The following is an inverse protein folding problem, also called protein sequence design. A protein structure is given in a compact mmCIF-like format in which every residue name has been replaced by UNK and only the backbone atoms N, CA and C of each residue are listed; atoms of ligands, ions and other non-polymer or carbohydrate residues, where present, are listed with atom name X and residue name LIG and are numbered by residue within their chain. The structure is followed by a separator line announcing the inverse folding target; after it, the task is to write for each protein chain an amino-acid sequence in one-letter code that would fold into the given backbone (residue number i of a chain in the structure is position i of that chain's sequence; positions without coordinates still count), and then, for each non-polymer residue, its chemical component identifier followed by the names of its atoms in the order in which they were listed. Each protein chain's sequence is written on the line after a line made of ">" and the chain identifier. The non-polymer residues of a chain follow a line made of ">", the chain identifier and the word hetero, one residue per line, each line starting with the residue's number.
data_IF_182927646275
#
_entry.id   IF_182927646275
#
_cell.length_a   1.000
_cell.length_b   1.000
_cell.length_c   1.000
_cell.angle_alpha   90.00
_cell.angle_beta   90.00
_cell.angle_gamma   90.00
#
_symmetry.space_group_name_H-M   'P 1'
#
loop_
_entity.id
_entity.type
_entity.pdbx_description
1 polymer ?
#
# COMPACT_ATOMS: atom_id res chain seq x y z
N UNK A 1 -33.89 62.37 -25.60
CA UNK A 1 -33.75 61.99 -26.43
C UNK A 1 -32.53 60.81 -26.34
N UNK A 2 -33.56 59.05 -26.37
CA UNK A 2 -32.53 57.85 -26.06
C UNK A 2 -31.92 57.73 -27.09
N UNK A 3 -30.65 57.26 -27.46
CA UNK A 3 -29.98 56.72 -28.17
C UNK A 3 -31.37 55.75 -29.35
N UNK A 4 -31.58 55.69 -30.38
CA UNK A 4 -32.34 54.93 -30.84
C UNK A 4 -31.50 53.67 -31.33
N UNK A 5 -31.92 52.31 -30.53
CA UNK A 5 -30.71 51.19 -30.89
C UNK A 5 -31.44 50.41 -31.91
N UNK A 6 -31.17 50.12 -32.67
CA UNK A 6 -31.51 49.54 -34.03
C UNK A 6 -32.13 47.79 -33.55
N UNK A 7 -33.30 47.58 -33.75
CA UNK A 7 -34.37 46.34 -33.94
C UNK A 7 -33.35 44.96 -33.70
N UNK A 8 -32.04 45.28 -34.59
CA UNK A 8 -31.25 44.48 -35.37
C UNK A 8 -30.06 44.38 -33.99
N UNK A 9 -29.43 45.21 -33.34
CA UNK A 9 -28.55 45.26 -32.76
C UNK A 9 -29.11 44.85 -30.91
N UNK A 10 -30.56 45.07 -30.81
CA UNK A 10 -31.31 44.56 -29.45
C UNK A 10 -30.99 43.27 -29.71
N UNK A 11 -31.47 42.17 -30.66
CA UNK A 11 -31.58 41.04 -30.92
C UNK A 11 -30.28 40.55 -31.07
N UNK A 12 -29.26 40.72 -31.64
CA UNK A 12 -27.83 40.51 -31.63
C UNK A 12 -27.33 40.42 -30.25
N UNK A 13 -27.35 41.90 -29.09
CA UNK A 13 -27.15 41.30 -27.90
C UNK A 13 -27.47 40.43 -27.35
N UNK A 14 -29.60 40.70 -27.44
CA UNK A 14 -29.88 39.19 -26.97
C UNK A 14 -29.01 37.97 -27.16
N UNK A 15 -28.92 37.86 -28.25
CA UNK A 15 -28.36 36.57 -28.69
C UNK A 15 -26.80 36.00 -27.90
N UNK A 16 -26.22 37.19 -27.82
CA UNK A 16 -24.75 37.09 -26.94
C UNK A 16 -24.91 36.67 -25.58
N UNK A 17 -26.26 37.20 -24.83
CA UNK A 17 -26.54 36.64 -23.29
C UNK A 17 -27.44 35.27 -23.44
N UNK A 18 -27.93 35.33 -24.07
CA UNK A 18 -28.44 33.96 -24.03
C UNK A 18 -27.81 32.30 -25.03
N UNK A 19 -26.77 32.84 -25.47
CA UNK A 19 -25.71 31.42 -26.00
C UNK A 19 -24.26 31.47 -25.22
N UNK A 20 -24.52 32.46 -23.93
CA UNK A 20 -23.03 32.81 -23.30
C UNK A 20 -23.42 32.13 -21.76
N UNK A 21 -22.53 31.23 -21.25
CA UNK A 21 -22.82 30.69 -20.01
C UNK A 21 -21.97 31.44 -19.13
N UNK A 22 -22.31 32.09 -18.11
CA UNK A 22 -21.60 32.43 -16.64
C UNK A 22 -21.85 31.48 -15.52
N UNK A 23 -22.58 30.83 -15.57
CA UNK A 23 -22.92 29.86 -14.24
C UNK A 23 -22.89 28.39 -14.20
N UNK A 24 -22.34 27.64 -13.62
CA UNK A 24 -22.53 26.47 -13.59
C UNK A 24 -24.20 26.45 -12.41
N UNK A 25 -25.58 25.65 -12.80
CA UNK A 25 -26.36 25.16 -12.29
C UNK A 25 -25.93 24.58 -11.28
N UNK A 26 -26.96 24.31 -10.14
CA UNK A 26 -26.38 23.31 -9.14
C UNK A 26 -27.62 24.32 -8.17
N UNK A 27 -27.15 23.41 -7.00
CA UNK A 27 -28.07 23.50 -5.56
C UNK A 27 -28.03 25.33 -4.89
N UNK A 28 -26.64 24.77 -5.13
CA UNK A 28 -25.79 26.68 -5.51
C UNK A 28 -24.94 26.57 -6.70
N UNK A 29 -25.49 27.73 -7.29
CA UNK A 29 -24.38 28.22 -8.88
C UNK A 29 -23.45 28.98 -8.28
N UNK A 30 -22.55 27.88 -9.07
CA UNK A 30 -20.70 28.60 -9.31
C UNK A 30 -20.96 29.56 -10.46
N UNK A 31 -19.68 29.71 -10.57
CA UNK A 31 -18.98 30.43 -11.56
C UNK A 31 -18.24 29.51 -12.70
N UNK A 32 -18.28 29.56 -13.82
CA UNK A 32 -17.45 28.97 -15.21
C UNK A 32 -16.54 29.53 -14.61
N UNK A 33 -15.36 28.60 -14.18
CA UNK A 33 -14.09 28.69 -14.09
C UNK A 33 -12.74 28.57 -15.10
N UNK A 34 -12.32 29.02 -15.28
CA UNK A 34 -11.02 28.81 -16.49
C UNK A 34 -9.84 28.83 -15.77
N UNK A 35 -8.84 28.18 -15.60
CA UNK A 35 -7.38 28.05 -15.71
C UNK A 35 -6.88 29.43 -16.32
N UNK A 36 -6.21 29.73 -15.88
CA UNK A 36 -5.61 31.79 -16.53
C UNK A 36 -4.00 30.65 -16.59
N UNK A 37 -3.69 30.95 -18.30
CA UNK A 37 -2.32 30.50 -18.44
C UNK A 37 -1.45 31.00 -18.05
N UNK A 38 -0.55 30.12 -17.23
CA UNK A 38 0.48 30.56 -15.86
C UNK A 38 1.71 31.36 -16.48
N UNK A 39 2.26 32.18 -15.60
CA UNK A 39 3.36 33.25 -16.68
C UNK A 39 4.48 32.42 -16.69
N UNK A 40 5.27 32.49 -17.46
CA UNK A 40 6.55 31.88 -17.58
C UNK A 40 7.46 31.69 -16.74
N UNK A 41 7.27 32.17 -15.20
CA UNK A 41 8.19 32.30 -14.40
C UNK A 41 7.24 31.27 -13.33
N UNK A 42 6.06 31.29 -13.46
CA UNK A 42 5.13 30.20 -12.86
C UNK A 42 4.88 28.90 -12.83
N UNK A 43 5.04 28.53 -14.46
CA UNK A 43 5.26 28.35 -15.51
C UNK A 43 6.76 26.99 -15.08
N UNK A 44 7.55 27.31 -15.22
CA UNK A 44 8.92 26.98 -14.83
C UNK A 44 8.97 26.07 -13.26
N UNK A 45 8.28 27.06 -12.11
CA UNK A 45 8.22 26.71 -10.79
C UNK A 45 7.51 25.49 -10.93
N UNK A 46 6.47 25.15 -12.11
CA UNK A 46 5.71 24.29 -12.05
C UNK A 46 6.40 22.90 -12.52
N UNK A 47 7.03 23.67 -13.77
CA UNK A 47 8.07 22.13 -14.27
C UNK A 47 9.13 21.65 -13.46
N UNK A 48 9.72 22.35 -12.62
CA UNK A 48 10.65 22.38 -11.81
C UNK A 48 9.99 21.83 -10.48
N UNK A 49 8.71 21.31 -9.96
CA UNK A 49 8.26 20.91 -8.68
C UNK A 49 7.68 19.63 -9.61
N UNK A 50 7.65 19.57 -10.90
CA UNK A 50 6.92 18.15 -11.23
C UNK A 50 8.57 17.64 -11.42
N UNK A 51 9.03 17.36 -12.14
CA UNK A 51 10.08 16.92 -12.02
C UNK A 51 10.97 16.96 -10.71
N UNK A 52 11.15 17.28 -9.66
CA UNK A 52 11.59 17.19 -8.06
C UNK A 52 10.93 16.48 -7.76
N UNK A 53 9.31 16.20 -7.87
CA UNK A 53 8.50 14.94 -7.37
C UNK A 53 8.89 14.02 -7.97
N UNK A 54 8.47 13.61 -9.39
CA UNK A 54 8.97 12.65 -9.76
C UNK A 54 10.34 11.96 -10.02
N UNK A 55 11.62 12.55 -9.71
CA UNK A 55 13.09 12.50 -9.63
C UNK A 55 12.83 11.45 -7.74
N UNK A 56 11.84 12.23 -7.31
CA UNK A 56 11.81 11.71 -5.84
C UNK A 56 11.47 10.62 -5.62
N UNK A 57 10.03 10.44 -6.24
CA UNK A 57 9.34 9.29 -6.68
C UNK A 57 10.06 7.76 -7.06
N UNK A 58 11.13 8.36 -8.01
CA UNK A 58 11.78 7.29 -8.70
C UNK A 58 12.96 6.82 -7.85
N UNK A 59 13.39 8.02 -7.00
CA UNK A 59 14.50 7.32 -5.86
C UNK A 59 13.66 6.60 -5.10
N UNK A 60 13.04 6.72 -4.46
CA UNK A 60 12.38 6.16 -3.59
C UNK A 60 11.75 4.85 -3.98
N UNK A 61 11.81 4.99 -4.74
CA UNK A 61 11.10 3.45 -5.86
C UNK A 61 12.53 2.43 -6.10
N UNK A 62 13.38 3.29 -6.08
CA UNK A 62 14.67 2.52 -7.08
C UNK A 62 15.37 2.01 -5.34
N UNK A 63 15.35 2.95 -4.07
CA UNK A 63 15.91 2.05 -2.67
C UNK A 63 14.82 0.84 -1.83
N UNK A 64 13.63 1.26 -2.13
CA UNK A 64 12.58 0.39 -1.90
C UNK A 64 13.04 -1.56 -2.43
N UNK A 65 12.98 -1.07 -4.00
CA UNK A 65 13.74 -2.02 -5.02
C UNK A 65 15.03 -3.04 -4.69
N UNK A 66 16.09 -1.99 -4.09
CA UNK A 66 16.95 -2.31 -3.50
C UNK A 66 16.93 -3.00 -1.83
N UNK A 67 16.25 -2.48 -1.10
CA UNK A 67 15.81 -2.87 -0.01
C UNK A 67 15.18 -4.66 -0.01
N UNK A 68 14.04 -4.53 -1.04
CA UNK A 68 13.78 -5.79 -1.55
C UNK A 68 14.69 -6.57 -1.64
N UNK A 69 15.62 -6.18 -3.10
CA UNK A 69 16.29 -7.34 -3.64
C UNK A 69 17.65 -7.67 -1.90
N UNK A 70 18.09 -6.71 -1.73
CA UNK A 70 18.77 -7.66 -0.38
C UNK A 70 18.73 -7.99 0.64
N UNK A 71 17.03 -7.29 1.10
CA UNK A 71 16.82 -8.91 2.19
C UNK A 71 15.86 -10.50 1.16
N UNK A 72 15.66 -10.14 0.01
CA UNK A 72 15.70 -11.40 -0.80
C UNK A 72 16.79 -12.42 -0.90
N UNK A 73 18.07 -11.22 -0.60
CA UNK A 73 18.90 -12.40 -1.34
C UNK A 73 19.30 -12.99 0.56
N UNK A 74 18.80 -12.22 1.43
CA UNK A 74 19.18 -12.67 2.91
C UNK A 74 18.59 -13.31 3.25
N UNK A 75 17.31 -13.65 2.51
CA UNK A 75 16.00 -15.06 2.83
C UNK A 75 16.61 -15.65 2.10
N UNK A 76 17.91 -15.82 1.39
CA UNK A 76 18.31 -17.20 0.70
C UNK A 76 18.68 -18.20 2.18
N UNK A 77 19.15 -17.50 2.90
CA UNK A 77 19.98 -18.50 4.07
C UNK A 77 18.93 -19.00 4.60
N UNK A 78 17.50 -18.84 4.78
CA UNK A 78 16.54 -19.21 5.44
C UNK A 78 15.78 -20.74 4.47
N UNK A 79 15.26 -21.47 5.80
CA UNK A 79 14.07 -22.64 4.96
C UNK A 79 12.48 -22.16 5.13
N UNK A 80 12.32 -21.40 3.61
CA UNK A 80 10.75 -21.43 4.04
C UNK A 80 9.83 -22.24 3.42
N UNK A 81 8.96 -22.31 4.18
CA UNK A 81 7.61 -23.16 3.60
C UNK A 81 6.58 -22.13 3.45
N UNK A 82 6.21 -22.63 2.72
CA UNK A 82 4.89 -21.57 2.06
C UNK A 82 3.77 -22.55 2.50
N UNK A 83 2.25 -21.12 2.39
CA UNK A 83 1.25 -22.00 2.87
C UNK A 83 0.48 -23.35 1.82
N UNK A 84 1.08 -23.44 0.62
CA UNK A 84 0.82 -24.64 -0.22
C UNK A 84 1.46 -25.78 0.50
N UNK A 85 2.21 -25.35 0.97
CA UNK A 85 3.25 -26.94 1.39
C UNK A 85 2.79 -27.36 2.75
N UNK A 86 1.81 -26.52 3.07
CA UNK A 86 2.00 -26.58 4.75
C UNK A 86 0.82 -27.89 4.77
N UNK A 87 0.62 -28.67 5.54
CA UNK A 87 -0.53 -29.45 5.84
C UNK A 87 -1.88 -28.95 6.75
N UNK A 88 -3.22 -28.76 6.00
CA UNK A 88 -3.96 -28.17 6.23
C UNK A 88 -5.14 -28.50 7.52
N UNK A 89 -5.37 -28.46 8.67
CA UNK A 89 -6.76 -29.60 9.02
C UNK A 89 -7.62 -27.81 8.95
N UNK A 90 -9.44 -28.45 8.61
CA UNK A 90 -10.65 -27.43 8.25
C UNK A 90 -10.31 -26.86 7.11
N UNK A 91 -11.01 -26.27 6.84
CA UNK A 91 -11.02 -25.63 5.75
C UNK A 91 -10.87 -24.39 5.60
N UNK A 92 -10.04 -24.03 4.56
CA UNK A 92 -8.99 -22.32 4.45
C UNK A 92 -9.54 -22.06 3.41
N UNK A 93 -9.67 -20.85 3.00
CA UNK A 93 -9.91 -19.79 2.08
C UNK A 93 -8.70 -19.54 1.29
N UNK A 94 -8.76 -19.77 -0.09
CA UNK A 94 -7.39 -18.70 -0.48
C UNK A 94 -7.89 -17.76 -0.98
N UNK A 95 -6.57 -16.50 -1.08
CA UNK A 95 -7.02 -15.01 -1.23
C UNK A 95 -5.70 -14.27 -2.00
N UNK A 96 -5.82 -13.46 -2.53
CA UNK A 96 -4.74 -12.59 -3.23
C UNK A 96 -5.48 -11.09 -2.90
N UNK A 97 -6.17 -10.80 -2.38
CA UNK A 97 -6.88 -9.30 -1.96
C UNK A 97 -5.70 -8.44 -1.42
N UNK A 98 -4.50 -8.79 -0.40
CA UNK A 98 -3.68 -8.16 -0.22
C UNK A 98 -2.61 -8.47 -0.24
N UNK A 99 -1.72 -7.27 -1.41
CA UNK A 99 -0.45 -7.50 -2.27
C UNK A 99 0.77 -7.91 -1.22
N UNK A 100 0.97 -7.83 -0.07
CA UNK A 100 1.98 -8.67 0.97
C UNK A 100 1.85 -9.94 1.34
N UNK A 101 2.26 -10.65 0.51
CA UNK A 101 2.42 -12.31 1.09
C UNK A 101 3.18 -12.68 0.24
N UNK A 102 3.86 -13.83 0.48
CA UNK A 102 4.61 -14.65 0.42
C UNK A 102 4.13 -15.79 -1.11
N UNK A 103 4.77 -16.22 -1.63
CA UNK A 103 4.37 -17.26 -2.80
C UNK A 103 3.23 -16.99 -3.62
N UNK A 104 2.08 -17.81 -4.18
CA UNK A 104 1.17 -16.96 -5.04
C UNK A 104 -0.08 -16.52 -4.25
N UNK A 105 -0.83 -16.95 -3.14
CA UNK A 105 -1.66 -16.49 -2.48
C UNK A 105 -1.19 -16.72 -0.43
N UNK A 106 -1.82 -16.17 0.15
CA UNK A 106 -2.13 -16.65 1.48
C UNK A 106 -3.42 -17.35 1.79
N UNK A 107 -3.61 -17.37 2.33
CA UNK A 107 -5.17 -18.65 3.46
C UNK A 107 -5.93 -17.57 4.62
N UNK A 108 -6.84 -17.91 4.36
CA UNK A 108 -7.69 -17.65 6.03
C UNK A 108 -8.93 -18.44 6.07
N UNK A 109 -9.50 -18.09 7.59
CA UNK A 109 -10.30 -19.14 8.31
C UNK A 109 -11.87 -18.57 7.98
N UNK A 110 -11.83 -17.79 7.39
CA UNK A 110 -13.20 -16.59 7.10
C UNK A 110 -13.73 -16.15 8.36
N UNK A 111 -12.64 -16.60 9.47
CA UNK A 111 -13.91 -15.65 10.83
C UNK A 111 -14.41 -17.16 11.72
N UNK A 112 -14.47 -18.74 10.55
CA UNK A 112 -15.43 -19.76 10.80
C UNK A 112 -14.35 -21.12 11.33
N UNK A 113 -15.51 -21.82 12.11
CA UNK A 113 -15.05 -22.75 12.77
C UNK A 113 -13.96 -22.58 13.70
N UNK A 114 -13.98 -21.66 14.80
CA UNK A 114 -13.11 -21.71 15.84
C UNK A 114 -12.48 -22.87 16.53
N UNK A 115 -11.32 -23.02 17.04
CA UNK A 115 -10.54 -23.97 17.63
C UNK A 115 -10.75 -25.07 16.70
N UNK A 116 -11.67 -24.93 15.30
CA UNK A 116 -11.48 -26.35 14.22
C UNK A 116 -10.14 -26.36 13.21
N UNK A 117 -9.88 -25.39 13.29
CA UNK A 117 -8.76 -25.34 11.84
C UNK A 117 -6.85 -24.73 12.44
N UNK A 118 -6.24 -25.50 11.60
CA UNK A 118 -5.15 -25.41 12.36
C UNK A 118 -4.09 -25.82 10.55
N UNK A 119 -3.01 -24.71 10.47
CA UNK A 119 -2.14 -25.08 9.42
C UNK A 119 -0.69 -25.61 10.04
N UNK A 120 0.05 -26.82 9.49
CA UNK A 120 1.30 -27.03 9.96
C UNK A 120 2.40 -27.23 9.18
N UNK A 121 2.93 -26.42 9.30
CA UNK A 121 4.21 -26.18 8.71
C UNK A 121 5.11 -26.65 8.96
N UNK A 122 5.78 -28.00 8.20
CA UNK A 122 7.02 -28.75 8.39
C UNK A 122 8.47 -28.80 7.78
N UNK A 123 9.37 -28.27 8.36
CA UNK A 123 10.36 -27.71 7.11
C UNK A 123 11.43 -28.96 7.57
N UNK A 124 12.65 -29.04 6.79
CA UNK A 124 13.62 -30.08 7.24
C UNK A 124 15.32 -29.11 7.18
N UNK A 125 15.68 -29.30 8.73
CA UNK A 125 16.81 -28.36 8.79
C UNK A 125 17.69 -29.24 8.44
N UNK A 126 18.53 -28.81 7.98
CA UNK A 126 19.85 -29.92 7.37
C UNK A 126 21.24 -29.78 8.57
N UNK A 127 20.65 -28.45 10.00
CA UNK A 127 22.06 -28.58 10.90
C UNK A 127 21.38 -28.39 12.18
N UNK A 128 21.58 -28.63 13.20
CA UNK A 128 20.91 -28.09 14.42
C UNK A 128 22.06 -27.23 14.74
N UNK A 129 21.02 -26.20 15.43
CA UNK A 129 21.40 -24.96 15.75
C UNK A 129 20.62 -23.81 16.50
N UNK A 130 20.80 -22.68 16.47
CA UNK A 130 19.45 -21.87 16.57
C UNK A 130 18.75 -20.69 15.34
N UNK A 131 17.45 -20.97 15.26
CA UNK A 131 17.17 -20.49 14.53
C UNK A 131 16.02 -19.43 14.87
N UNK A 132 15.96 -18.31 13.80
CA UNK A 132 14.91 -17.51 14.23
C UNK A 132 13.67 -17.74 13.64
N UNK A 133 12.47 -17.91 14.35
CA UNK A 133 11.57 -18.30 13.81
C UNK A 133 10.84 -17.08 13.50
N UNK A 134 10.10 -16.95 12.21
CA UNK A 134 9.14 -16.01 11.71
C UNK A 134 7.60 -16.65 11.07
N UNK A 135 7.08 -15.77 11.27
CA UNK A 135 5.73 -16.20 10.28
C UNK A 135 5.46 -14.86 9.54
N UNK A 136 4.58 -15.65 8.60
CA UNK A 136 3.89 -14.18 7.31
C UNK A 136 2.60 -14.13 8.10
N UNK A 137 1.96 -13.08 7.55
CA UNK A 137 0.70 -12.83 7.36
C UNK A 137 0.46 -11.40 6.85
N UNK A 138 -0.70 -11.46 6.16
CA UNK A 138 -1.13 -10.08 5.46
C UNK A 138 -2.42 -9.49 6.58
N UNK A 139 -1.94 -7.96 7.13
CA UNK A 139 -2.26 -7.06 8.44
C UNK A 139 -3.72 -6.89 7.89
N UNK A 140 -4.78 -6.21 8.71
CA UNK A 140 -5.96 -5.83 8.78
C UNK A 140 -6.56 -5.60 9.91
N UNK A 141 -7.89 -4.28 9.69
CA UNK A 141 -9.01 -4.51 11.10
C UNK A 141 -9.33 -5.10 11.61
N UNK A 142 -9.84 -6.21 10.93
CA UNK A 142 -10.52 -7.41 10.26
C UNK A 142 -9.72 -8.80 11.31
N UNK A 143 -8.43 -8.22 11.17
CA UNK A 143 -7.46 -9.84 11.85
C UNK A 143 -7.79 -9.98 13.22
N UNK A 144 -7.68 -11.23 13.64
CA UNK A 144 -7.44 -11.56 14.77
C UNK A 144 -5.80 -11.00 15.80
N UNK A 145 -6.31 -10.49 16.57
CA UNK A 145 -5.39 -10.19 17.85
C UNK A 145 -4.32 -11.09 18.89
N UNK A 146 -5.05 -12.79 18.56
CA UNK A 146 -4.24 -12.91 19.28
C UNK A 146 -4.44 -14.77 18.71
N UNK A 147 -3.63 -14.69 17.83
CA UNK A 147 -3.46 -15.88 16.96
C UNK A 147 -2.50 -16.95 17.29
N UNK A 148 -3.08 -18.05 18.19
CA UNK A 148 -1.77 -18.83 18.79
C UNK A 148 -0.65 -19.89 17.74
N UNK A 149 0.51 -19.56 17.53
CA UNK A 149 1.47 -20.02 16.89
C UNK A 149 2.09 -20.95 18.03
N UNK A 150 2.28 -21.98 17.88
CA UNK A 150 3.11 -23.19 18.43
C UNK A 150 4.21 -23.49 17.84
N UNK A 151 5.42 -23.47 18.51
CA UNK A 151 6.74 -23.77 17.75
C UNK A 151 7.29 -25.15 18.61
N UNK A 152 7.36 -26.05 17.72
CA UNK A 152 8.26 -27.31 18.18
C UNK A 152 9.59 -26.96 18.32
N UNK A 153 10.12 -26.97 19.20
CA UNK A 153 11.87 -26.83 19.15
C UNK A 153 12.63 -28.38 20.13
N UNK A 154 13.50 -27.90 20.05
CA UNK A 154 14.88 -29.62 21.15
C UNK A 154 13.99 -29.17 22.90
N UNK A 155 13.83 -27.87 22.90
CA UNK A 155 13.11 -27.80 24.69
C UNK A 155 11.66 -28.42 24.89
N UNK A 156 11.04 -28.36 23.76
CA UNK A 156 9.64 -28.78 24.18
C UNK A 156 8.80 -27.55 23.17
N UNK A 157 7.82 -27.56 23.62
CA UNK A 157 6.95 -26.73 22.71
C UNK A 157 6.52 -25.21 23.31
N UNK A 158 6.62 -24.12 22.25
CA UNK A 158 6.02 -22.96 22.80
C UNK A 158 5.35 -22.08 22.13
N UNK A 159 4.47 -21.52 22.76
CA UNK A 159 3.30 -21.23 22.08
C UNK A 159 3.28 -19.26 22.08
N UNK A 160 3.08 -18.90 20.57
CA UNK A 160 3.15 -17.29 21.15
C UNK A 160 2.01 -16.94 20.24
N UNK A 161 1.18 -15.94 20.86
CA UNK A 161 0.07 -14.99 19.80
C UNK A 161 0.25 -13.79 19.46
N UNK A 162 0.05 -13.83 18.02
CA UNK A 162 0.11 -13.11 17.14
C UNK A 162 -1.20 -12.07 16.93
N UNK A 163 -0.59 -10.94 17.26
CA UNK A 163 -1.26 -10.03 16.95
C UNK A 163 -1.71 -9.36 15.10
N UNK A 164 -2.52 -10.17 14.35
CA UNK A 164 -2.30 -9.83 12.76
C UNK A 164 -3.10 -8.35 12.63
N UNK A 165 -3.14 -7.47 13.25
CA UNK A 165 -3.96 -6.14 13.37
C UNK A 165 -2.29 -5.64 13.04
N UNK A 166 -1.42 -5.62 13.41
CA UNK A 166 -0.39 -4.83 13.34
C UNK A 166 0.33 -5.44 12.44
N UNK A 167 0.85 -4.75 11.72
CA UNK A 167 1.80 -4.81 10.38
C UNK A 167 3.17 -5.45 10.49
N UNK A 168 3.23 -6.33 10.01
CA UNK A 168 4.57 -7.45 10.53
C UNK A 168 5.80 -6.48 9.40
N UNK A 169 7.13 -6.36 10.43
CA UNK A 169 7.95 -5.42 10.32
C UNK A 169 8.97 -5.89 9.41
N UNK A 170 9.06 -6.88 8.84
CA UNK A 170 9.85 -7.17 8.14
C UNK A 170 8.95 -7.69 6.79
N UNK A 171 9.36 -6.58 5.20
CA UNK A 171 9.29 -6.54 4.17
C UNK A 171 7.34 -6.80 4.59
N UNK A 172 6.65 -5.57 5.58
CA UNK A 172 5.58 -5.65 5.54
C UNK A 172 4.83 -7.38 5.57
N UNK A 173 5.23 -7.84 5.62
CA UNK A 173 4.81 -9.84 5.11
C UNK A 173 5.53 -10.47 6.71
N UNK A 174 6.08 -10.44 6.80
CA UNK A 174 6.68 -11.78 8.33
C UNK A 174 7.41 -10.71 9.63
N UNK A 175 6.84 -11.62 10.62
CA UNK A 175 6.67 -11.10 12.31
C UNK A 175 8.06 -12.05 12.84
N UNK A 176 9.09 -11.98 13.83
CA UNK A 176 9.77 -12.52 14.15
C UNK A 176 9.07 -13.06 15.81
N UNK A 177 9.11 -14.53 15.58
CA UNK A 177 8.34 -15.04 17.16
C UNK A 177 9.12 -15.37 17.75
N UNK A 178 10.75 -15.56 17.49
CA UNK A 178 11.59 -15.78 18.64
C UNK A 178 12.65 -16.35 18.01
N UNK A 179 13.58 -16.97 19.11
CA UNK A 179 14.98 -17.29 18.91
C UNK A 179 15.12 -18.88 19.32
N UNK A 180 15.40 -20.11 18.70
CA UNK A 180 14.86 -21.09 19.51
C UNK A 180 15.79 -22.54 18.99
N UNK A 181 16.49 -23.63 19.77
CA UNK A 181 17.27 -24.38 19.69
C UNK A 181 16.44 -25.20 18.76
N UNK A 182 17.05 -25.80 17.49
CA UNK A 182 16.14 -27.33 16.96
C UNK A 182 17.48 -27.93 16.29
N UNK A 183 17.09 -29.80 16.69
CA UNK A 183 18.34 -30.68 16.26
C UNK A 183 18.07 -30.47 14.63
N UNK A 184 19.30 -31.34 14.22
CA UNK A 184 18.80 -31.39 12.17
C UNK A 184 17.67 -32.37 12.08
N UNK A 185 17.04 -32.30 10.78
CA UNK A 185 15.68 -32.85 10.79
C UNK A 185 14.64 -31.86 10.74
N UNK A 186 13.68 -32.65 10.98
CA UNK A 186 11.80 -31.71 11.34
C UNK A 186 11.98 -31.34 12.12
N UNK A 187 11.53 -29.89 11.37
CA UNK A 187 10.90 -28.70 12.39
C UNK A 187 9.69 -28.56 12.01
N UNK A 188 8.99 -28.28 13.29
CA UNK A 188 7.20 -28.29 13.27
C UNK A 188 6.89 -26.44 13.67
N UNK A 189 5.76 -26.02 12.54
CA UNK A 189 4.90 -24.70 13.16
C UNK A 189 3.79 -25.05 13.15
N UNK A 190 3.32 -24.54 13.99
CA UNK A 190 1.36 -24.85 14.05
C UNK A 190 0.63 -23.81 14.33
N UNK A 191 0.25 -23.06 13.53
CA UNK A 191 -1.11 -21.77 13.37
C UNK A 191 -2.68 -22.23 13.23
N UNK A 192 -2.90 -22.13 14.16
CA UNK A 192 -4.07 -22.46 14.68
C UNK A 192 -5.11 -21.25 15.14
N UNK A 193 -6.52 -21.07 15.03
CA UNK A 193 -7.48 -20.21 15.17
C UNK A 193 -8.42 -20.43 16.59
N UNK A 194 -7.81 -21.18 17.37
CA UNK A 194 -8.05 -21.66 18.67
C UNK A 194 -8.40 -20.35 19.19
N UNK A 195 -9.68 -19.93 20.18
CA UNK A 195 -9.49 -18.96 20.88
C UNK A 195 -9.40 -17.16 20.29
N UNK A 196 -9.56 -17.38 18.88
CA UNK A 196 -9.71 -16.29 18.24
C UNK A 196 -11.20 -15.74 17.95
N UNK A 197 -11.49 -14.32 17.96
CA UNK A 197 -12.85 -13.96 17.56
C UNK A 197 -13.02 -13.35 16.10
N UNK A 198 -11.64 -12.82 15.29
CA UNK A 198 -11.68 -12.11 14.10
C UNK A 198 -10.88 -13.37 13.25
N UNK A 199 -11.07 -12.93 11.72
CA UNK A 199 -10.20 -13.56 10.81
C UNK A 199 -8.68 -13.85 11.14
N UNK A 200 -8.66 -15.21 11.01
CA UNK A 200 -7.25 -15.91 11.40
C UNK A 200 -6.53 -15.57 9.45
N UNK A 201 -5.45 -15.38 9.59
CA UNK A 201 -4.35 -15.42 8.03
C UNK A 201 -3.52 -16.35 8.40
N UNK A 202 -3.28 -16.80 7.45
CA UNK A 202 -1.96 -17.79 6.94
C UNK A 202 -0.82 -17.25 6.12
N UNK A 203 0.30 -17.75 6.47
CA UNK A 203 0.76 -17.28 4.74
C UNK A 203 2.25 -18.29 4.57
N UNK A 204 3.57 -17.89 5.27
CA UNK A 204 4.37 -18.88 5.52
C UNK A 204 5.31 -18.65 6.65
N UNK A 205 5.73 -19.70 6.76
CA UNK A 205 6.55 -19.84 7.84
C UNK A 205 8.29 -19.94 7.79
N UNK A 206 9.17 -19.13 8.29
CA UNK A 206 10.63 -19.03 7.93
C UNK A 206 11.89 -19.57 8.73
N UNK A 207 12.54 -20.84 8.94
CA UNK A 207 13.66 -20.80 9.39
C UNK A 207 14.90 -20.58 9.20
N UNK A 208 15.40 -18.70 9.52
CA UNK A 208 16.52 -18.30 9.35
C UNK A 208 17.76 -18.92 10.61
N UNK A 209 18.72 -19.80 10.38
CA UNK A 209 19.36 -20.19 10.75
C UNK A 209 20.47 -18.68 11.72
N UNK A 210 20.59 -18.94 12.76
CA UNK A 210 21.31 -17.74 13.62
C UNK A 210 22.93 -17.27 13.22
N UNK A 211 23.47 -18.35 12.69
CA UNK A 211 25.08 -18.20 12.30
C UNK A 211 24.77 -17.54 11.33
N UNK A 212 23.65 -17.21 10.37
CA UNK A 212 23.31 -16.98 8.93
C UNK A 212 23.10 -15.50 9.33
N UNK A 213 22.24 -14.94 10.15
CA UNK A 213 22.28 -13.53 10.88
C UNK A 213 23.56 -12.83 11.14
N UNK A 214 24.69 -13.62 12.11
CA UNK A 214 25.72 -12.99 12.38
C UNK A 214 26.28 -12.92 11.29
N UNK A 215 26.70 -13.05 10.19
CA UNK A 215 27.86 -13.20 9.46
C UNK A 215 28.11 -11.75 9.03
N UNK A 216 27.43 -10.67 8.93
CA UNK A 216 28.21 -9.10 8.59
C UNK A 216 27.47 -8.02 9.03
N UNK A 217 28.35 -7.31 10.22
CA UNK A 217 28.02 -6.44 10.51
C UNK A 217 27.97 -5.16 9.56
N UNK A 218 28.60 -5.51 8.31
CA UNK A 218 28.35 -4.30 7.72
C UNK A 218 27.26 -4.15 7.01
N UNK A 219 26.69 -5.34 6.48
CA UNK A 219 25.31 -5.81 6.16
C UNK A 219 24.20 -4.82 6.79
N UNK A 220 24.48 -5.63 8.70
CA UNK A 220 23.58 -4.68 9.48
C UNK A 220 23.42 -3.26 9.44
N UNK A 221 24.98 -2.78 9.43
CA UNK A 221 24.89 -1.02 8.75
C UNK A 221 24.43 -0.67 7.60
N UNK A 222 24.49 -1.30 6.60
CA UNK A 222 23.90 -1.08 5.22
C UNK A 222 22.79 -1.44 4.91
N UNK A 223 22.03 -1.89 5.73
CA UNK A 223 20.50 -2.43 6.13
C UNK A 223 19.53 -1.20 6.35
N UNK A 224 20.68 -0.63 8.09
CA UNK A 224 20.06 0.33 8.32
C UNK A 224 19.95 1.96 8.01
N UNK A 225 21.21 1.80 7.53
CA UNK A 225 21.17 3.44 6.29
C UNK A 225 20.59 3.31 4.92
N UNK A 226 20.00 2.08 4.85
CA UNK A 226 18.99 2.71 3.19
C UNK A 226 17.52 2.27 3.57
N UNK A 227 17.54 2.28 4.94
CA UNK A 227 16.00 2.26 5.62
C UNK A 227 16.14 3.44 6.06
N UNK A 228 16.96 4.52 6.64
CA UNK A 228 16.94 5.81 6.53
C UNK A 228 17.26 6.43 5.46
N UNK A 229 17.49 6.00 4.71
CA UNK A 229 17.43 6.31 3.52
C UNK A 229 15.69 6.86 2.65
N UNK A 230 14.96 5.49 2.93
CA UNK A 230 14.21 5.81 2.52
C UNK A 230 13.22 6.17 3.54
N UNK A 231 13.47 6.40 4.68
CA UNK A 231 12.51 7.55 5.48
C UNK A 231 12.22 8.53 4.75
N UNK A 232 13.90 8.83 4.90
CA UNK A 232 13.85 10.57 4.05
C UNK A 232 13.36 10.91 3.05
N UNK A 233 13.67 10.02 2.39
CA UNK A 233 12.62 10.23 0.70
C UNK A 233 11.35 9.56 0.68
N UNK A 234 10.78 9.14 2.00
CA UNK A 234 9.33 8.72 1.91
C UNK A 234 9.08 9.99 2.29
N UNK A 235 9.42 10.94 3.39
CA UNK A 235 8.95 12.45 3.86
C UNK A 235 9.27 13.45 2.65
N UNK A 236 10.33 13.07 1.81
CA UNK A 236 10.29 14.44 0.97
C UNK A 236 9.63 14.42 -0.21
N UNK A 237 8.98 12.75 -0.79
CA UNK A 237 8.09 13.02 -1.51
C UNK A 237 6.98 13.58 -1.26
N UNK A 238 6.52 13.37 0.53
CA UNK A 238 5.37 13.76 0.93
C UNK A 238 5.21 15.26 1.21
N UNK A 239 6.75 15.97 1.37
CA UNK A 239 6.90 17.65 1.42
C UNK A 239 6.50 17.89 -0.09
N UNK A 240 7.02 17.21 -1.05
CA UNK A 240 6.76 17.62 -2.35
C UNK A 240 5.24 17.99 -2.55
N UNK A 241 4.36 16.22 -2.21
CA UNK A 241 2.75 16.45 -2.67
C UNK A 241 2.11 17.96 -1.38
N UNK A 242 2.88 17.93 -0.71
CA UNK A 242 1.96 19.27 0.18
C UNK A 242 1.92 20.47 -0.36
N UNK A 243 3.15 20.66 -0.44
CA UNK A 243 4.07 22.08 -1.27
C UNK A 243 4.26 21.90 -3.16
N UNK A 244 2.99 21.50 -3.31
CA UNK A 244 2.47 21.97 -4.78
C UNK A 244 2.41 23.56 -4.88
N UNK A 245 3.02 23.91 -5.87
CA UNK A 245 2.80 25.71 -5.98
C UNK A 245 1.55 25.28 -6.67
N UNK A 246 0.61 26.27 -6.22
CA UNK A 246 -0.61 26.16 -6.28
C UNK A 246 -1.27 25.84 -7.47
N UNK A 247 -2.72 25.62 -7.59
CA UNK A 247 -3.25 25.56 -8.94
C UNK A 247 -3.29 26.70 -9.88
N UNK A 248 -2.90 26.75 -10.77
CA UNK A 248 -2.90 27.95 -11.84
C UNK A 248 -4.32 28.64 -11.62
N UNK A 249 -3.77 30.14 -11.17
CA UNK A 249 -5.06 31.43 -10.76
C UNK A 249 -5.98 31.09 -11.86
N UNK A 250 -7.20 31.03 -11.10
CA UNK A 250 -8.59 30.30 -12.00
C UNK A 250 -9.06 32.30 -12.15
N UNK A 251 -9.99 31.96 -13.22
CA UNK A 251 -10.47 33.52 -13.13
C UNK A 251 -12.36 32.90 -13.31
N UNK A 252 -12.71 33.87 -13.16
CA UNK A 252 -14.09 33.77 -13.76
C UNK A 252 -14.53 33.57 -15.28
N UNK A 253 -15.09 33.25 -15.79
CA UNK A 253 -14.84 33.13 -17.25
C UNK A 253 -16.48 32.95 -17.97
N UNK A 254 -16.93 32.85 -19.40
CA UNK A 254 -17.84 33.03 -19.96
C UNK A 254 -17.52 31.76 -21.07
N UNK A 255 -18.71 31.15 -21.43
CA UNK A 255 -18.30 29.93 -22.03
C UNK A 255 -19.89 29.70 -23.47
N UNK A 256 -19.49 29.29 -24.22
CA UNK A 256 -21.07 29.26 -25.28
C UNK A 256 -21.37 28.05 -24.80
N UNK A 257 -23.22 28.10 -24.77
CA UNK A 257 -23.49 26.67 -24.12
C UNK A 257 -23.37 25.80 -25.14
N UNK A 258 -23.78 24.55 -24.60
CA UNK A 258 -23.25 23.42 -25.22
C UNK A 258 -24.16 23.45 -26.76
N UNK A 259 -25.35 23.74 -26.40
CA UNK A 259 -26.18 23.98 -27.77
C UNK A 259 -26.82 25.46 -28.11
N UNK A 260 -26.17 26.48 -28.90
CA UNK A 260 -26.32 27.47 -29.06
C UNK A 260 -27.72 27.63 -30.00
N UNK A 261 -28.97 27.05 -29.63
CA UNK A 261 -29.92 26.69 -30.43
C UNK A 261 -30.20 28.30 -31.47
N UNK A 262 -30.22 28.03 -33.04
CA UNK A 262 -30.67 29.07 -33.43
C UNK A 262 -32.82 29.17 -32.95
N UNK A 263 -32.10 31.08 -32.47
CA UNK A 263 -34.15 31.17 -31.99
C UNK A 263 -34.44 32.44 -32.92
N UNK A 264 -35.81 31.80 -33.35
CA UNK A 264 -36.69 32.61 -34.27
C UNK A 264 -37.64 33.29 -32.77
N UNK A 265 -37.22 34.34 -33.30
CA UNK A 265 -37.85 35.35 -32.86
C UNK A 265 -39.35 35.85 -33.91
N UNK A 266 -40.18 35.68 -32.65
CA UNK A 266 -41.37 35.63 -33.60
C UNK A 266 -42.00 37.38 -32.85
N UNK A 267 -41.88 37.97 -34.52
CA UNK A 267 -42.11 39.56 -34.38
C UNK A 267 -43.76 39.67 -34.31
#
# INVERSE_FOLDING_TARGET
>A
KFDPIPTNDYYALAGIFRSTQSLVPGNVSSWVERSLTPTPEAQRKLDQHAKDSKDADLSLKAARKELQKIESNSGKAGVFVDNSQAKKIGEWMKSTSNKSFFGENYIHDKGEGKGQKEVVFSAELKTAGEYEVRVGYTHGTNRSQNVPVTIEHAKGNTVIRVNQREMPPINNNFKVLGRFGFDAGKASVTISNEGTRDVVIVDAVVFVPLAELKKDPVFESRLAKLREDIDRLAKRVESLKNSSPGDASKSMSVQDQKDPGDWHVHI
#
